data_IF_653055864168
#
_entry.id   IF_653055864168
#
_cell.length_a   1.000
_cell.length_b   1.000
_cell.length_c   1.000
_cell.angle_alpha   90.00
_cell.angle_beta   90.00
_cell.angle_gamma   90.00
#
_symmetry.space_group_name_H-M   'P 1'
#
loop_
_entity.id
_entity.type
_entity.pdbx_description
1 polymer ?
#
# COMPACT_ATOMS: atom_id res chain seq x y z
N UNK A 1 19.81 11.16 -6.26
CA UNK A 1 18.75 11.45 -7.30
C UNK A 1 17.78 10.46 -6.62
N UNK A 2 16.40 10.59 -6.82
CA UNK A 2 15.35 10.03 -5.66
C UNK A 2 15.28 8.25 -6.95
N UNK A 3 15.69 7.21 -6.33
CA UNK A 3 15.55 5.87 -7.61
C UNK A 3 13.95 5.78 -6.94
N UNK A 4 12.64 6.03 -8.08
CA UNK A 4 11.71 5.56 -8.05
C UNK A 4 11.25 3.68 -8.34
N UNK A 5 11.80 2.79 -6.80
CA UNK A 5 11.58 1.48 -6.95
C UNK A 5 9.78 1.25 -7.47
N UNK A 6 9.76 1.40 -8.50
CA UNK A 6 7.99 0.54 -8.69
C UNK A 6 7.60 -0.46 -8.04
N UNK A 7 6.39 -0.71 -6.69
CA UNK A 7 6.49 -2.42 -6.55
C UNK A 7 5.69 -2.61 -7.23
N UNK A 8 6.64 -2.99 -8.91
CA UNK A 8 6.18 -4.34 -10.01
C UNK A 8 6.35 -5.32 -9.51
N UNK A 9 5.12 -5.74 -9.71
CA UNK A 9 5.15 -7.50 -9.32
C UNK A 9 6.07 -8.24 -10.41
N UNK A 10 7.25 -8.61 -9.78
CA UNK A 10 8.01 -8.88 -10.69
C UNK A 10 7.69 -10.61 -10.23
N UNK A 11 7.49 -11.07 -11.76
CA UNK A 11 6.62 -12.83 -11.46
C UNK A 11 7.61 -13.61 -10.97
N UNK A 12 7.74 -13.83 -9.60
CA UNK A 12 8.27 -15.10 -9.00
C UNK A 12 7.59 -16.14 -9.37
N UNK A 13 8.36 -17.20 -10.52
CA UNK A 13 8.56 -18.48 -10.47
C UNK A 13 8.22 -18.67 -9.03
N UNK A 14 7.06 -19.65 -8.62
CA UNK A 14 7.22 -20.32 -7.79
C UNK A 14 7.93 -21.26 -8.27
N UNK A 15 9.07 -21.90 -7.39
CA UNK A 15 9.37 -23.21 -7.14
C UNK A 15 8.81 -23.87 -5.82
N UNK A 16 7.91 -25.03 -6.97
CA UNK A 16 7.21 -26.03 -5.89
C UNK A 16 7.79 -26.88 -5.63
N UNK A 17 8.15 -26.46 -4.29
CA UNK A 17 8.84 -27.70 -3.50
C UNK A 17 7.98 -27.55 -2.44
N UNK A 18 7.56 -28.60 -1.10
CA UNK A 18 7.12 -28.55 -0.20
C UNK A 18 7.69 -29.33 1.15
N UNK A 19 8.18 -28.30 1.81
CA UNK A 19 9.40 -28.75 2.46
C UNK A 19 10.54 -27.79 3.25
N UNK A 20 10.61 -27.35 4.07
CA UNK A 20 11.72 -26.75 4.69
C UNK A 20 12.28 -25.52 4.15
N UNK A 21 11.93 -24.65 3.86
CA UNK A 21 12.81 -23.03 3.35
C UNK A 21 14.33 -23.08 4.24
N UNK A 22 15.24 -23.44 3.54
CA UNK A 22 16.59 -23.02 3.44
C UNK A 22 16.34 -21.59 3.36
N UNK A 23 16.16 -20.82 4.05
CA UNK A 23 16.57 -19.24 4.14
C UNK A 23 17.77 -18.83 3.35
N UNK A 24 18.15 -18.80 2.01
CA UNK A 24 19.52 -18.46 1.89
C UNK A 24 19.66 -16.61 2.68
N UNK A 25 20.40 -16.47 3.01
CA UNK A 25 21.56 -15.00 3.32
C UNK A 25 21.19 -14.32 2.21
N UNK A 26 21.33 -14.52 1.33
CA UNK A 26 21.48 -13.69 -0.17
C UNK A 26 19.98 -13.32 -0.83
N UNK A 27 19.20 -14.36 -0.38
CA UNK A 27 17.86 -14.05 -0.85
C UNK A 27 16.87 -13.27 -0.06
N UNK A 28 17.87 -13.11 1.60
CA UNK A 28 16.96 -12.30 2.63
C UNK A 28 17.85 -10.73 2.37
N UNK A 29 18.83 -10.39 2.12
CA UNK A 29 19.16 -9.77 1.64
C UNK A 29 18.97 -8.86 0.45
N UNK A 30 18.60 -10.15 -0.92
CA UNK A 30 18.25 -9.11 -2.24
C UNK A 30 16.66 -8.75 -2.14
N UNK A 31 16.19 -9.35 -0.88
CA UNK A 31 14.40 -8.70 -0.75
C UNK A 31 15.10 -7.40 0.39
N UNK A 32 15.34 -7.49 1.77
CA UNK A 32 15.97 -6.19 2.63
C UNK A 32 16.36 -5.02 2.14
N UNK A 33 17.65 -5.26 0.87
CA UNK A 33 18.12 -4.25 0.58
C UNK A 33 17.29 -4.04 -1.22
N UNK A 34 17.23 -4.95 -1.67
CA UNK A 34 16.83 -4.25 -3.28
C UNK A 34 15.34 -4.29 -3.21
N UNK A 35 14.47 -4.88 -2.38
CA UNK A 35 12.93 -4.81 -2.40
C UNK A 35 12.49 -3.58 -1.52
N UNK A 36 12.91 -4.16 -0.24
CA UNK A 36 12.06 -3.35 1.10
C UNK A 36 13.02 -1.88 1.43
N UNK A 37 14.28 -1.51 0.47
CA UNK A 37 14.60 -0.42 0.37
C UNK A 37 15.67 -0.41 1.82
N UNK A 38 16.43 -1.13 2.35
CA UNK A 38 17.15 -1.32 3.34
C UNK A 38 18.37 -1.23 3.21
N UNK A 39 19.27 -0.12 3.87
CA UNK A 39 20.69 0.38 3.39
C UNK A 39 21.56 -0.74 3.63
N UNK A 40 22.48 -1.27 2.91
CA UNK A 40 23.13 -2.20 2.56
C UNK A 40 24.35 -2.78 4.05
N UNK A 41 24.82 -1.50 4.20
CA UNK A 41 25.75 -1.50 5.50
C UNK A 41 24.86 -1.31 6.71
N UNK A 42 23.72 -1.28 6.83
CA UNK A 42 22.75 -1.17 7.84
C UNK A 42 22.66 -2.45 8.22
N UNK A 43 22.24 -3.65 7.06
CA UNK A 43 21.92 -4.70 6.97
C UNK A 43 23.36 -5.78 7.31
N UNK A 44 23.97 -5.43 7.02
CA UNK A 44 25.31 -6.62 7.56
C UNK A 44 26.14 -6.10 8.86
N UNK A 45 26.01 -4.96 9.20
CA UNK A 45 26.67 -4.40 10.34
C UNK A 45 25.39 -4.84 12.25
N UNK A 46 23.95 -4.31 11.43
CA UNK A 46 23.49 -3.25 12.40
C UNK A 46 22.02 -4.40 12.76
N UNK A 47 21.71 -4.94 11.30
CA UNK A 47 20.21 -5.40 11.45
C UNK A 47 19.87 -6.58 12.26
N UNK A 48 18.78 -6.29 13.29
CA UNK A 48 18.03 -7.35 13.62
C UNK A 48 17.29 -8.11 12.56
N UNK A 49 16.74 -9.18 12.82
CA UNK A 49 15.67 -10.34 12.47
C UNK A 49 14.90 -9.62 12.66
N UNK A 50 14.24 -9.57 13.60
CA UNK A 50 12.66 -8.56 13.88
C UNK A 50 12.48 -8.15 13.05
N UNK A 51 14.07 -6.72 13.07
CA UNK A 51 13.67 -5.45 12.49
C UNK A 51 13.35 -5.54 10.48
N UNK A 52 13.79 -6.67 9.99
CA UNK A 52 13.66 -7.38 8.93
C UNK A 52 12.14 -7.41 8.91
N UNK A 53 11.62 -8.21 10.01
CA UNK A 53 10.22 -8.68 9.68
C UNK A 53 9.20 -7.44 9.56
N UNK A 54 9.76 -6.35 10.87
CA UNK A 54 8.83 -5.59 10.65
C UNK A 54 8.59 -4.27 9.40
N UNK A 55 10.03 -4.08 9.25
CA UNK A 55 10.22 -3.54 7.66
C UNK A 55 9.26 -4.32 6.60
N UNK A 56 9.34 -5.86 6.81
CA UNK A 56 8.66 -6.65 5.71
C UNK A 56 7.13 -6.11 5.63
N UNK A 57 6.69 -5.68 7.20
CA UNK A 57 5.16 -5.71 7.27
C UNK A 57 4.75 -4.17 6.67
N UNK A 58 5.26 -3.32 7.41
CA UNK A 58 5.03 -2.15 6.93
C UNK A 58 5.69 -1.76 5.05
N UNK A 59 6.46 -2.43 4.44
CA UNK A 59 6.60 -2.55 3.28
C UNK A 59 5.28 -3.32 2.50
N UNK A 60 4.94 -4.06 3.15
CA UNK A 60 3.94 -4.75 2.35
C UNK A 60 2.50 -3.69 2.61
N UNK A 61 2.22 -3.42 3.46
CA UNK A 61 1.35 -2.11 3.71
C UNK A 61 1.14 -1.01 2.77
N UNK A 62 2.65 -0.50 2.68
CA UNK A 62 3.08 0.47 1.28
C UNK A 62 2.48 -0.01 0.28
N UNK A 63 2.95 -1.27 -0.46
CA UNK A 63 2.55 -1.45 -1.64
C UNK A 63 0.83 -1.65 -1.85
N UNK A 64 0.46 -2.16 -0.77
CA UNK A 64 -1.53 -2.00 -0.50
C UNK A 64 -1.83 -0.76 -0.51
N UNK A 65 -1.74 0.35 0.04
CA UNK A 65 -1.84 1.81 -0.10
C UNK A 65 -1.76 2.47 -1.43
N UNK A 66 -0.50 2.02 -2.22
CA UNK A 66 0.17 2.35 -3.03
C UNK A 66 -0.91 1.92 -4.30
N UNK A 67 -0.91 0.65 -4.25
CA UNK A 67 -2.27 0.05 -5.49
C UNK A 67 -3.84 0.50 -4.81
N UNK A 68 -4.08 0.72 -3.99
CA UNK A 68 -5.45 1.54 -3.42
C UNK A 68 -5.28 2.80 -4.11
N UNK A 69 -4.49 3.97 -4.05
CA UNK A 69 -4.40 4.70 -4.71
C UNK A 69 -4.25 4.72 -6.06
N UNK A 70 -3.76 3.71 -6.78
CA UNK A 70 -3.95 3.78 -7.64
C UNK A 70 -5.31 3.44 -8.31
N UNK A 71 -5.98 2.19 -7.90
CA UNK A 71 -7.72 2.65 -7.72
C UNK A 71 -8.05 3.37 -8.26
N UNK A 72 -8.18 4.16 -7.44
CA UNK A 72 -8.89 5.25 -6.98
C UNK A 72 -8.63 5.99 -7.98
N UNK A 73 -7.10 6.53 -8.54
CA UNK A 73 -7.36 7.41 -9.47
C UNK A 73 -7.69 6.55 -10.75
N UNK A 74 -7.39 5.63 -10.97
CA UNK A 74 -7.87 4.94 -11.99
C UNK A 74 -9.32 4.69 -12.13
N UNK A 75 -10.11 4.39 -11.35
CA UNK A 75 -11.60 4.60 -11.34
C UNK A 75 -11.80 6.16 -11.62
N UNK A 76 -11.33 7.08 -11.21
CA UNK A 76 -12.17 8.09 -11.28
C UNK A 76 -11.73 8.87 -13.22
N UNK A 77 -10.34 8.34 -13.34
CA UNK A 77 -10.12 8.58 -15.05
C UNK A 77 -11.51 7.45 -16.14
N UNK A 78 -11.72 6.08 -15.46
CA UNK A 78 -12.42 5.33 -16.37
C UNK A 78 -13.96 5.87 -15.79
N UNK A 79 -14.36 6.60 -14.97
CA UNK A 79 -15.72 6.51 -14.07
C UNK A 79 -16.83 7.14 -15.61
N UNK A 80 -16.15 8.12 -15.99
CA UNK A 80 -17.20 8.92 -17.34
C UNK A 80 -17.43 8.15 -18.21
N UNK A 81 -16.62 6.91 -18.59
CA UNK A 81 -17.13 6.12 -19.53
C UNK A 81 -17.30 4.87 -19.39
N UNK A 82 -17.58 4.41 -18.12
CA UNK A 82 -18.23 3.16 -17.68
C UNK A 82 -19.51 2.92 -17.44
N UNK A 83 -20.55 2.16 -18.00
CA UNK A 83 -21.67 1.76 -17.76
C UNK A 83 -21.82 1.46 -16.91
N UNK A 84 -22.96 1.53 -15.99
CA UNK A 84 -23.42 0.64 -14.48
C UNK A 84 -23.12 1.14 -13.67
N UNK A 85 -22.29 2.49 -13.62
CA UNK A 85 -21.65 3.01 -12.02
C UNK A 85 -21.02 1.78 -10.93
N UNK A 86 -20.30 0.97 -11.47
CA UNK A 86 -19.64 0.03 -10.28
C UNK A 86 -18.62 0.50 -9.78
N UNK A 87 -18.35 -0.30 -8.13
CA UNK A 87 -17.75 0.01 -7.00
C UNK A 87 -16.21 -0.33 -7.65
N UNK A 88 -15.32 0.84 -6.93
CA UNK A 88 -14.32 0.71 -7.02
C UNK A 88 -13.33 -0.37 -7.06
N UNK A 89 -13.85 -1.49 -6.23
CA UNK A 89 -13.22 -2.86 -5.83
C UNK A 89 -13.65 -3.45 -6.89
N UNK A 90 -14.64 -3.71 -7.34
CA UNK A 90 -15.83 -4.28 -8.66
C UNK A 90 -14.66 -4.30 -10.41
N UNK A 91 -14.47 -3.08 -10.52
CA UNK A 91 -13.74 -1.96 -11.07
C UNK A 91 -12.08 -2.84 -11.71
N UNK A 92 -11.55 -2.68 -10.17
CA UNK A 92 -10.11 -3.11 -10.06
C UNK A 92 -9.99 -4.29 -9.16
N UNK A 93 -10.93 -5.25 -9.15
CA UNK A 93 -10.39 -6.34 -7.69
C UNK A 93 -8.67 -6.81 -7.78
N UNK A 94 -8.48 -6.33 -6.51
CA UNK A 94 -7.07 -6.89 -5.44
C UNK A 94 -7.03 -7.96 -5.16
N UNK A 95 -6.30 -8.70 -5.10
CA UNK A 95 -5.97 -10.06 -3.96
C UNK A 95 -6.22 -10.01 -2.76
N UNK A 96 -6.00 -9.01 -1.86
CA UNK A 96 -6.16 -9.13 -0.35
C UNK A 96 -8.11 -7.96 -0.24
N UNK A 97 -8.54 -7.92 -1.27
CA UNK A 97 -10.16 -7.44 -1.19
C UNK A 97 -11.08 -9.05 -0.30
N UNK A 98 -10.32 -9.95 -0.81
CA UNK A 98 -10.98 -11.16 -0.37
C UNK A 98 -10.89 -11.86 0.95
N UNK A 99 -9.23 -10.99 1.55
CA UNK A 99 -9.20 -10.80 3.32
C UNK A 99 -9.70 -9.61 4.11
N UNK A 100 -10.41 -8.50 3.56
CA UNK A 100 -10.73 -7.53 4.00
C UNK A 100 -12.35 -7.77 4.34
N UNK A 101 -13.04 -8.74 4.44
CA UNK A 101 -14.64 -9.36 4.74
C UNK A 101 -14.73 -8.84 6.25
N UNK A 102 -13.85 -8.58 7.01
CA UNK A 102 -13.56 -8.60 8.62
C UNK A 102 -13.53 -6.82 9.22
N UNK A 103 -13.75 -6.14 8.00
CA UNK A 103 -13.26 -4.58 8.91
C UNK A 103 -14.56 -3.99 8.03
N UNK A 104 -15.27 -4.04 8.61
CA UNK A 104 -16.96 -2.95 8.97
C UNK A 104 -16.07 -1.57 8.98
N UNK A 105 -16.02 -0.80 8.12
CA UNK A 105 -15.90 1.04 7.99
C UNK A 105 -16.95 1.22 8.90
N UNK A 106 -17.07 1.02 10.40
CA UNK A 106 -17.68 1.83 10.57
C UNK A 106 -17.65 2.84 12.09
N UNK A 107 -16.57 3.10 12.74
CA UNK A 107 -16.05 3.32 14.23
C UNK A 107 -15.12 4.34 13.86
N UNK A 108 -14.14 4.70 13.15
CA UNK A 108 -13.34 5.37 13.21
C UNK A 108 -13.50 6.93 12.64
N UNK A 109 -14.56 6.84 11.37
CA UNK A 109 -14.69 8.16 10.92
C UNK A 109 -15.47 9.13 11.25
N UNK A 110 -16.14 9.28 12.55
CA UNK A 110 -16.52 10.44 13.23
C UNK A 110 -16.13 11.68 13.31
N UNK A 111 -15.01 11.25 14.21
CA UNK A 111 -14.13 12.56 14.69
C UNK A 111 -13.23 13.30 14.02
N UNK A 112 -12.58 12.50 12.73
CA UNK A 112 -12.28 13.08 11.35
C UNK A 112 -12.63 14.01 10.66
N UNK A 113 -14.40 13.61 10.36
CA UNK A 113 -15.25 14.39 9.15
C UNK A 113 -15.44 15.53 9.73
N UNK A 114 -16.11 15.76 10.89
CA UNK A 114 -16.42 16.72 11.76
C UNK A 114 -15.34 17.73 11.46
N UNK A 115 -13.80 17.97 11.74
CA UNK A 115 -12.55 18.37 11.67
C UNK A 115 -12.53 19.19 10.50
N UNK A 116 -12.42 18.09 9.49
CA UNK A 116 -12.06 18.27 7.83
C UNK A 116 -13.55 18.97 7.29
N UNK A 117 -14.81 19.17 8.02
CA UNK A 117 -15.55 19.79 7.53
C UNK A 117 -15.57 20.82 7.61
N UNK A 118 -15.33 21.64 8.88
CA UNK A 118 -14.78 22.72 9.83
C UNK A 118 -14.00 23.64 9.40
N UNK A 119 -12.77 22.79 8.68
CA UNK A 119 -11.93 23.71 8.21
C UNK A 119 -12.25 24.04 6.49
N UNK A 120 -12.98 23.15 5.61
CA UNK A 120 -13.54 23.53 4.35
C UNK A 120 -14.19 24.60 4.87
N UNK A 121 -14.98 24.63 5.54
CA UNK A 121 -16.55 25.87 6.02
C UNK A 121 -15.40 27.36 6.19
N UNK A 122 -14.92 26.95 6.80
CA UNK A 122 -13.62 28.13 7.75
C UNK A 122 -13.29 29.06 5.88
N UNK A 123 -12.53 28.04 4.89
CA UNK A 123 -11.74 28.43 4.18
C UNK A 123 -12.78 29.15 2.89
N UNK A 124 -14.00 28.59 3.07
CA UNK A 124 -15.17 29.20 2.16
C UNK A 124 -15.63 30.10 2.47
N UNK A 125 -15.72 30.68 3.78
CA UNK A 125 -16.18 31.79 4.48
C UNK A 125 -14.89 32.98 4.14
N UNK A 126 -13.57 32.82 4.19
CA UNK A 126 -12.73 33.62 4.08
C UNK A 126 -12.64 33.84 2.24
N UNK A 127 -13.03 32.95 2.12
CA UNK A 127 -13.00 33.10 0.43
C UNK A 127 -14.52 34.11 -0.78
N UNK A 128 -15.37 34.28 0.30
CA UNK A 128 -16.59 34.80 0.31
C UNK A 128 -16.44 36.48 0.55
N UNK A 129 -15.57 37.03 1.48
CA UNK A 129 -15.33 38.22 2.08
C UNK A 129 -14.19 38.98 1.11
N UNK A 130 -14.94 38.94 0.03
CA UNK A 130 -14.20 40.70 -1.05
C UNK A 130 -15.51 40.76 -1.90
#
# INVERSE_FOLDING_TARGET
GCYYWSCSSRRWKKVDTPGSYKLDLKRVYGVAVGVMGIDPGYFLDEVSFEAIGLAWEAYQKSCRESWEQTRIIAFNVASPYLEGKPSKQEFMPLEWDSESKEIEPGKESESKKAEGKERFDEITTELNLN
#
